data_IF_074145834130
#
_entry.id   IF_074145834130
#
_cell.length_a   1.000
_cell.length_b   1.000
_cell.length_c   1.000
_cell.angle_alpha   90.00
_cell.angle_beta   90.00
_cell.angle_gamma   90.00
#
_symmetry.space_group_name_H-M   'P 1'
#
loop_
_entity.id
_entity.type
_entity.pdbx_description
1 polymer ?
#
# COMPACT_ATOMS: atom_id res chain seq x y z
N UNK A 1 -29.70 12.87 43.34
CA UNK A 1 -29.99 12.31 44.53
C UNK A 1 -29.01 10.45 44.04
N UNK A 2 -30.18 10.13 43.04
CA UNK A 2 -29.46 8.63 42.22
C UNK A 2 -28.50 8.50 41.51
N UNK A 3 -27.96 9.69 40.87
CA UNK A 3 -26.64 9.73 39.89
C UNK A 3 -25.54 9.83 40.91
N UNK A 4 -25.61 10.75 41.90
CA UNK A 4 -24.65 10.26 43.24
C UNK A 4 -24.46 9.18 43.76
N UNK A 5 -25.23 8.55 44.34
CA UNK A 5 -25.25 6.93 44.78
C UNK A 5 -24.78 6.30 43.42
N UNK A 6 -24.86 6.15 42.39
CA UNK A 6 -23.89 6.05 40.71
C UNK A 6 -22.51 6.20 41.05
N UNK A 7 -22.09 7.49 41.96
CA UNK A 7 -20.96 7.66 41.67
C UNK A 7 -20.42 8.28 40.43
N UNK A 8 -21.02 9.16 39.85
CA UNK A 8 -20.65 9.65 38.52
C UNK A 8 -20.28 11.02 38.83
N UNK A 9 -18.63 11.37 38.15
CA UNK A 9 -18.26 12.35 38.39
C UNK A 9 -19.07 13.17 37.48
N UNK A 10 -19.03 14.74 38.08
CA UNK A 10 -19.78 15.69 37.40
C UNK A 10 -21.47 15.67 36.49
N UNK A 11 -21.77 15.03 37.61
CA UNK A 11 -23.47 15.13 37.35
C UNK A 11 -23.82 16.41 36.34
N UNK A 12 -25.11 16.24 35.41
CA UNK A 12 -25.36 17.49 34.89
C UNK A 12 -26.35 18.57 36.18
N UNK A 13 -26.19 19.69 35.81
CA UNK A 13 -26.81 20.05 36.64
C UNK A 13 -28.45 20.23 36.49
N UNK A 14 -29.06 20.19 37.55
CA UNK A 14 -30.57 20.31 37.96
C UNK A 14 -31.01 20.56 36.71
N UNK A 15 -30.90 22.21 37.01
CA UNK A 15 -31.75 23.11 36.14
C UNK A 15 -31.61 22.51 34.44
N UNK A 16 -30.15 22.24 34.13
CA UNK A 16 -29.85 22.20 32.45
C UNK A 16 -30.74 20.51 31.85
N UNK A 17 -30.60 19.83 33.26
CA UNK A 17 -31.60 18.71 32.86
C UNK A 17 -32.59 18.47 33.09
N UNK A 18 -33.27 19.70 33.97
CA UNK A 18 -35.02 19.81 33.70
C UNK A 18 -35.18 20.77 32.28
N UNK A 19 -34.63 21.33 31.93
CA UNK A 19 -34.87 22.31 30.85
C UNK A 19 -34.44 21.08 29.41
N UNK A 20 -33.71 20.12 29.53
CA UNK A 20 -33.48 19.53 28.35
C UNK A 20 -34.68 18.37 28.33
N UNK A 21 -35.20 17.79 29.17
CA UNK A 21 -35.95 16.93 29.65
C UNK A 21 -37.50 17.90 28.99
N UNK A 22 -37.78 18.75 29.74
CA UNK A 22 -38.77 19.46 29.11
C UNK A 22 -38.74 19.74 27.96
N UNK A 23 -37.90 20.72 26.78
CA UNK A 23 -37.73 20.24 25.49
C UNK A 23 -38.21 19.25 25.01
N UNK A 24 -37.84 17.67 25.19
CA UNK A 24 -37.92 16.53 24.62
C UNK A 24 -39.07 16.03 24.86
N UNK A 25 -39.62 16.29 26.01
CA UNK A 25 -41.29 15.83 26.28
C UNK A 25 -41.95 16.28 25.54
N UNK A 26 -41.86 17.88 25.25
CA UNK A 26 -42.55 18.36 24.24
C UNK A 26 -42.49 17.94 22.85
N UNK A 27 -41.64 17.58 22.40
CA UNK A 27 -41.45 16.76 20.31
C UNK A 27 -41.81 15.81 20.81
N UNK A 28 -41.67 14.46 22.02
CA UNK A 28 -41.37 13.19 22.00
C UNK A 28 -42.44 12.42 23.24
N UNK A 29 -43.59 12.36 22.56
CA UNK A 29 -44.51 11.99 24.39
C UNK A 29 -43.97 10.34 25.04
N UNK A 30 -43.45 9.24 24.10
CA UNK A 30 -42.78 8.07 24.85
C UNK A 30 -41.49 8.38 24.48
N UNK A 31 -40.58 9.32 25.04
CA UNK A 31 -38.92 8.83 25.52
C UNK A 31 -38.76 7.28 26.19
N UNK A 32 -38.19 6.33 25.22
CA UNK A 32 -37.78 4.72 26.06
C UNK A 32 -36.04 5.17 26.11
N UNK A 33 -35.30 5.75 25.58
CA UNK A 33 -33.82 6.07 25.89
C UNK A 33 -33.53 7.70 25.91
N UNK A 34 -32.97 7.70 27.23
CA UNK A 34 -32.58 8.75 26.80
C UNK A 34 -30.95 9.23 27.48
N UNK A 35 -30.07 9.54 26.55
CA UNK A 35 -28.79 9.81 27.78
C UNK A 35 -28.28 10.82 28.21
N UNK A 36 -28.67 10.32 29.20
CA UNK A 36 -28.33 11.44 30.71
C UNK A 36 -26.88 12.33 30.27
N UNK A 37 -25.86 11.22 30.50
CA UNK A 37 -24.20 11.58 30.58
C UNK A 37 -23.47 10.74 29.97
N UNK A 38 -22.86 11.28 29.02
CA UNK A 38 -21.65 10.98 27.99
C UNK A 38 -20.63 10.22 28.48
N UNK A 39 -19.82 9.52 28.60
CA UNK A 39 -17.85 9.39 28.84
C UNK A 39 -17.32 10.03 27.83
N UNK A 40 -16.10 10.95 27.78
CA UNK A 40 -15.57 11.58 27.25
C UNK A 40 -14.92 10.55 26.25
N UNK A 41 -15.43 10.31 24.77
CA UNK A 41 -13.88 8.77 24.29
C UNK A 41 -12.55 9.00 24.23
N UNK A 42 -11.48 8.73 24.08
CA UNK A 42 -10.23 8.75 24.27
C UNK A 42 -10.08 9.37 22.52
N UNK A 43 -9.23 10.35 22.31
CA UNK A 43 -8.90 10.57 21.03
C UNK A 43 -7.89 9.69 20.83
N UNK A 44 -8.28 8.80 18.97
CA UNK A 44 -6.91 8.12 19.35
C UNK A 44 -5.44 8.82 18.36
N UNK A 45 -4.57 8.37 18.79
CA UNK A 45 -2.94 8.80 17.91
C UNK A 45 -3.05 8.89 16.65
N UNK A 46 -2.44 9.74 15.76
CA UNK A 46 -1.91 9.43 14.53
C UNK A 46 -0.69 8.83 14.39
N UNK A 47 -0.97 7.61 14.06
CA UNK A 47 0.69 7.32 13.97
C UNK A 47 1.67 7.43 12.77
N UNK A 48 2.84 7.49 12.75
CA UNK A 48 3.34 8.02 11.86
C UNK A 48 3.43 7.16 10.52
N UNK A 49 3.39 7.59 9.52
CA UNK A 49 3.55 6.79 8.14
C UNK A 49 3.90 7.13 7.26
N UNK A 50 4.12 6.78 5.95
CA UNK A 50 4.41 7.43 4.51
C UNK A 50 3.06 7.42 4.02
N UNK A 51 2.53 8.65 3.29
CA UNK A 51 1.69 9.42 2.25
C UNK A 51 2.69 9.19 1.10
N UNK A 52 1.98 8.13 0.27
CA UNK A 52 2.84 8.06 -1.36
C UNK A 52 2.40 8.58 -2.20
N UNK A 53 2.79 9.60 -3.18
CA UNK A 53 2.61 10.03 -4.60
C UNK A 53 1.48 9.17 -5.47
N UNK A 54 1.95 7.50 -5.52
CA UNK A 54 1.72 7.11 -6.35
C UNK A 54 1.27 5.49 -5.66
N UNK A 55 0.77 4.40 -6.40
CA UNK A 55 0.62 3.42 -6.28
C UNK A 55 1.48 2.43 -6.57
N UNK A 56 2.99 2.50 -5.99
CA UNK A 56 4.24 1.91 -6.25
C UNK A 56 4.05 0.49 -6.23
N UNK A 57 3.00 -0.23 -4.85
CA UNK A 57 3.27 -1.11 -4.50
C UNK A 57 2.23 -2.41 -5.00
N UNK A 58 1.06 -1.72 -5.46
CA UNK A 58 0.03 -2.66 -6.05
C UNK A 58 0.51 -3.52 -7.57
N UNK A 59 0.75 -4.80 -6.66
CA UNK A 59 1.17 -5.80 -8.11
C UNK A 59 -0.21 -6.78 -8.30
N UNK A 60 -1.29 -6.50 -7.56
CA UNK A 60 -2.07 -7.42 -7.89
C UNK A 60 -3.27 -7.12 -8.68
N UNK A 61 -3.75 -8.21 -9.19
CA UNK A 61 -4.82 -8.21 -10.31
C UNK A 61 -6.36 -8.27 -9.05
N UNK A 62 -6.46 -6.89 -9.56
CA UNK A 62 -7.91 -6.76 -8.61
C UNK A 62 -8.95 -7.57 -9.24
N UNK A 63 -8.92 -8.62 -8.21
CA UNK A 63 -10.39 -9.68 -8.29
C UNK A 63 -11.07 -8.89 -7.81
N UNK A 64 -11.76 -7.50 -8.29
CA UNK A 64 -13.07 -6.85 -7.80
C UNK A 64 -14.13 -7.16 -9.30
N UNK A 65 -14.84 -7.66 -8.62
CA UNK A 65 -16.71 -7.78 -9.00
C UNK A 65 -16.42 -6.12 -9.77
N UNK A 66 -16.34 -5.79 -11.36
CA UNK A 66 -17.21 -5.02 -12.56
C UNK A 66 -16.83 -5.02 -13.05
N UNK A 67 -17.45 -5.62 -14.31
CA UNK A 67 -17.20 -6.18 -15.61
C UNK A 67 -17.29 -4.85 -16.82
N UNK A 68 -15.89 -4.29 -16.17
CA UNK A 68 -15.58 -2.38 -17.37
C UNK A 68 -14.33 -3.03 -17.67
N UNK A 69 -14.25 -2.78 -18.96
CA UNK A 69 -12.86 -3.02 -19.95
C UNK A 69 -11.83 -1.99 -18.88
N UNK A 70 -11.15 -2.93 -18.09
CA UNK A 70 -10.14 -2.39 -17.59
C UNK A 70 -8.81 -2.50 -18.19
N UNK A 71 -8.63 -0.99 -18.55
CA UNK A 71 -7.44 0.00 -19.67
C UNK A 71 -6.02 -1.23 -18.86
N UNK A 72 -5.13 -1.88 -19.46
CA UNK A 72 -4.61 -2.54 -18.89
C UNK A 72 -2.86 -1.54 -18.90
N UNK A 73 -3.12 -0.74 -19.83
CA UNK A 73 -2.21 0.55 -20.28
C UNK A 73 -1.86 1.26 -19.17
N UNK A 74 -2.61 1.80 -18.51
CA UNK A 74 -2.36 2.47 -17.70
C UNK A 74 -1.48 2.28 -16.18
N UNK A 75 -2.26 0.21 -15.92
CA UNK A 75 -1.87 -0.06 -14.48
C UNK A 75 -0.37 -0.39 -14.70
N UNK A 76 0.52 -0.92 -15.75
CA UNK A 76 1.47 -0.68 -15.49
C UNK A 76 2.65 -0.39 -15.51
N UNK A 77 2.61 0.90 -15.99
CA UNK A 77 3.43 2.01 -15.13
C UNK A 77 3.52 2.69 -13.81
N UNK A 78 2.18 1.61 -12.93
CA UNK A 78 2.43 2.72 -11.64
C UNK A 78 3.32 1.85 -10.67
N UNK A 79 4.32 1.65 -11.06
CA UNK A 79 5.72 1.05 -10.21
C UNK A 79 6.84 1.81 -10.86
N UNK A 80 6.94 2.43 -11.94
CA UNK A 80 8.27 3.38 -12.41
C UNK A 80 8.03 4.77 -12.18
N UNK A 81 9.12 5.29 -11.82
CA UNK A 81 9.46 5.86 -11.47
C UNK A 81 10.92 6.79 -12.10
N UNK A 82 10.44 8.43 -12.50
CA UNK A 82 11.77 8.90 -12.88
C UNK A 82 12.75 9.21 -12.34
N UNK A 83 13.85 9.77 -12.54
CA UNK A 83 14.92 10.13 -11.31
C UNK A 83 14.52 11.44 -11.01
N UNK A 84 14.64 11.95 -9.90
CA UNK A 84 14.34 13.09 -9.04
C UNK A 84 12.68 13.02 -9.03
N UNK A 85 12.07 12.38 -9.57
CA UNK A 85 10.38 12.24 -8.83
C UNK A 85 10.41 12.37 -7.40
N UNK A 86 9.25 12.47 -6.78
CA UNK A 86 8.48 12.27 -5.35
C UNK A 86 8.04 11.15 -5.06
N UNK A 87 8.37 10.42 -3.98
CA UNK A 87 7.99 9.16 -3.66
C UNK A 87 6.77 9.21 -2.65
N UNK A 88 6.83 10.23 -1.69
CA UNK A 88 6.29 10.36 -0.59
C UNK A 88 6.48 11.17 0.33
N UNK A 89 5.94 11.82 1.55
CA UNK A 89 5.79 12.41 2.56
C UNK A 89 5.10 11.07 3.85
N UNK A 90 6.17 11.62 4.48
CA UNK A 90 6.14 11.35 6.14
C UNK A 90 5.05 12.00 7.22
N UNK A 91 3.96 11.36 7.45
CA UNK A 91 3.32 11.74 8.23
C UNK A 91 3.63 11.75 9.07
N UNK A 92 4.05 12.99 10.41
CA UNK A 92 4.52 12.53 11.47
C UNK A 92 3.39 11.95 12.69
N UNK A 93 3.82 11.36 13.53
CA UNK A 93 2.90 11.26 14.67
C UNK A 93 2.37 12.45 15.37
N UNK A 94 0.90 11.89 16.00
CA UNK A 94 0.29 13.17 17.13
C UNK A 94 -0.02 11.72 17.90
N UNK A 95 0.34 12.81 19.08
CA UNK A 95 0.00 11.98 20.62
C UNK A 95 -1.58 11.96 20.43
N UNK A 96 -2.46 10.95 20.61
CA UNK A 96 -3.76 10.72 21.33
C UNK A 96 -4.06 11.59 22.56
N UNK A 97 -5.66 11.37 22.75
CA UNK A 97 -5.48 12.20 24.40
C UNK A 97 -6.44 11.27 25.04
N UNK A 98 -6.30 10.96 26.21
CA UNK A 98 -7.03 10.16 27.10
C UNK A 98 -8.13 10.42 27.52
N UNK A 99 -9.21 9.56 27.66
CA UNK A 99 -10.39 9.60 27.60
C UNK A 99 -10.80 9.45 29.14
N UNK A 100 -12.44 9.87 29.89
CA UNK A 100 -12.66 9.53 30.55
C UNK A 100 -14.15 8.81 30.45
N UNK A 101 -14.20 8.00 31.28
CA UNK A 101 -15.55 7.33 31.97
C UNK A 101 -16.73 8.11 32.07
N UNK A 102 -17.90 7.82 32.49
CA UNK A 102 -19.04 8.64 33.31
C UNK A 102 -18.25 8.43 34.65
N UNK A 103 -17.41 7.54 35.35
CA UNK A 103 -17.16 7.54 36.76
C UNK A 103 -16.12 8.51 37.06
N UNK A 104 -15.49 9.14 35.99
CA UNK A 104 -14.23 9.86 36.10
C UNK A 104 -13.01 9.38 36.13
N UNK A 105 -13.23 7.68 35.59
CA UNK A 105 -12.23 7.30 35.69
C UNK A 105 -11.19 7.63 34.12
N UNK A 106 -9.98 7.66 34.01
CA UNK A 106 -9.32 7.60 33.18
C UNK A 106 -9.50 6.11 31.99
N UNK A 107 -9.49 6.43 31.27
CA UNK A 107 -9.60 5.43 29.65
C UNK A 107 -7.83 5.83 28.68
N UNK A 108 -7.00 5.15 29.23
CA UNK A 108 -5.74 5.44 28.16
C UNK A 108 -6.26 5.23 26.87
N UNK A 109 -5.07 6.26 26.14
CA UNK A 109 -5.02 5.71 25.24
C UNK A 109 -3.65 4.90 24.56
N UNK A 110 -3.59 4.65 23.45
CA UNK A 110 -2.27 3.65 23.11
C UNK A 110 -1.20 4.41 22.47
N UNK A 111 -0.21 4.09 22.74
CA UNK A 111 1.16 5.21 22.26
C UNK A 111 1.10 5.61 20.70
N UNK A 112 1.72 6.88 20.06
CA UNK A 112 1.96 6.49 18.48
C UNK A 112 2.88 5.50 18.12
N UNK A 113 2.98 4.89 17.43
CA UNK A 113 3.74 3.98 16.44
C UNK A 113 4.46 4.80 14.90
N UNK A 114 5.90 4.78 14.90
CA UNK A 114 6.16 5.83 13.80
C UNK A 114 6.66 4.15 13.08
N UNK A 115 5.67 4.26 11.63
CA UNK A 115 5.86 3.70 10.35
C UNK A 115 6.77 3.61 9.23
N UNK A 116 8.03 4.20 8.93
CA UNK A 116 8.61 4.51 8.36
C UNK A 116 10.12 3.84 7.36
N UNK A 117 9.86 4.02 6.35
CA UNK A 117 10.64 2.85 5.41
C UNK A 117 12.05 3.62 5.36
N UNK A 118 13.08 2.53 5.90
CA UNK A 118 14.50 2.53 5.58
C UNK A 118 14.79 2.80 4.17
N UNK A 119 15.68 3.85 4.37
CA UNK A 119 16.47 4.16 2.71
C UNK A 119 17.23 3.44 2.38
N UNK A 120 16.75 2.88 1.25
CA UNK A 120 17.43 2.00 0.29
C UNK A 120 18.27 2.32 -0.85
N UNK A 121 18.71 1.46 -1.84
CA UNK A 121 19.56 2.10 -2.91
C UNK A 121 18.58 2.64 -3.88
N UNK A 122 19.30 3.99 -4.64
CA UNK A 122 18.62 4.94 -5.45
C UNK A 122 17.68 5.75 -4.63
N UNK A 123 17.44 5.41 -3.89
CA UNK A 123 16.09 6.83 -2.95
C UNK A 123 17.09 7.83 -2.06
N UNK A 124 16.78 9.17 -1.96
CA UNK A 124 17.31 9.67 -1.04
C UNK A 124 16.40 10.58 0.11
N UNK A 125 16.06 10.51 0.59
CA UNK A 125 15.22 11.72 1.87
C UNK A 125 15.86 12.86 2.30
N UNK A 126 15.37 13.59 1.82
CA UNK A 126 14.90 15.15 2.40
C UNK A 126 14.63 14.70 3.71
N UNK A 127 15.23 15.60 4.76
CA UNK A 127 14.75 15.33 6.37
C UNK A 127 14.23 16.72 6.62
N UNK A 128 14.02 17.91 5.68
CA UNK A 128 13.64 19.46 5.85
C UNK A 128 12.23 18.67 5.55
N UNK A 129 12.21 18.27 4.34
CA UNK A 129 10.70 18.43 3.30
C UNK A 129 10.41 16.77 4.41
N UNK A 130 11.07 15.99 4.84
CA UNK A 130 10.25 15.23 5.32
C UNK A 130 9.80 14.00 4.27
N UNK A 131 10.75 14.16 3.06
CA UNK A 131 10.09 13.46 1.44
C UNK A 131 10.76 12.32 1.01
N UNK A 132 10.57 11.30 0.40
CA UNK A 132 11.72 10.69 -0.48
C UNK A 132 11.40 10.53 -2.09
N UNK A 133 13.01 11.37 -2.16
CA UNK A 133 13.21 11.23 -3.91
C UNK A 133 13.45 10.01 -4.37
N UNK A 134 13.41 9.89 -5.52
CA UNK A 134 13.79 8.39 -6.72
C UNK A 134 15.14 9.66 -7.01
N UNK A 135 16.68 8.89 -6.96
CA UNK A 135 17.79 9.32 -7.58
C UNK A 135 18.27 8.66 -8.59
N UNK A 136 17.34 7.61 -9.36
CA UNK A 136 17.58 7.27 -10.77
C UNK A 136 16.06 6.95 -10.93
N UNK A 137 15.96 6.61 -12.55
CA UNK A 137 14.43 6.16 -12.93
C UNK A 137 14.28 4.87 -13.06
N UNK A 138 13.41 4.29 -12.61
CA UNK A 138 13.33 2.53 -12.13
C UNK A 138 12.31 2.32 -11.73
N UNK A 139 11.61 1.02 -10.74
CA UNK A 139 10.78 0.81 -10.07
C UNK A 139 10.91 0.75 -8.68
N UNK A 140 9.68 1.68 -8.11
CA UNK A 140 9.76 1.49 -6.73
C UNK A 140 9.35 -0.09 -5.91
N UNK A 141 10.36 -0.31 -5.13
CA UNK A 141 10.46 -1.48 -4.31
C UNK A 141 10.60 -1.28 -2.92
N UNK A 142 9.60 -1.96 -1.55
CA UNK A 142 9.47 -1.88 -0.08
C UNK A 142 9.46 -3.58 -0.47
N UNK A 143 10.97 -3.60 0.48
CA UNK A 143 10.85 -5.33 1.02
C UNK A 143 11.71 -5.23 2.28
N UNK A 144 10.81 -5.92 3.32
CA UNK A 144 11.51 -5.65 4.74
C UNK A 144 11.72 -4.30 5.07
N UNK A 145 10.70 -3.39 4.89
CA UNK A 145 10.81 -1.88 5.48
C UNK A 145 12.08 -1.13 4.68
N UNK A 146 12.85 -1.69 3.51
CA UNK A 146 13.34 -0.94 2.78
C UNK A 146 12.95 -0.97 1.38
N UNK A 147 13.07 0.92 1.40
CA UNK A 147 12.78 1.27 0.17
C UNK A 147 13.95 1.47 -0.46
N UNK A 148 13.53 1.01 -1.96
CA UNK A 148 14.41 1.10 -3.10
C UNK A 148 13.89 1.32 -4.13
N UNK A 149 14.94 2.07 -5.21
CA UNK A 149 14.62 2.29 -6.56
C UNK A 149 15.44 1.27 -7.42
N UNK A 150 14.70 0.17 -8.38
CA UNK A 150 15.47 -1.28 -9.10
C UNK A 150 15.93 -0.47 -10.30
N UNK A 151 16.61 -0.37 -11.07
CA UNK A 151 17.13 0.19 -12.58
C UNK A 151 16.46 -0.63 -13.21
N UNK A 152 15.54 -0.33 -14.35
CA UNK A 152 14.64 -0.85 -15.53
C UNK A 152 15.38 -0.83 -16.24
N UNK A 153 15.68 -2.03 -16.94
CA UNK A 153 15.97 -2.13 -18.42
C UNK A 153 14.51 -2.39 -19.17
N UNK A 154 14.31 -1.68 -20.64
CA UNK A 154 13.06 -1.91 -21.25
C UNK A 154 13.63 -2.24 -22.23
N UNK A 155 12.64 -3.37 -22.89
CA UNK A 155 12.87 -3.98 -24.23
C UNK A 155 11.40 -3.43 -25.05
N UNK A 156 11.49 -2.49 -25.82
CA UNK A 156 10.48 -2.47 -27.13
C UNK A 156 9.98 -3.21 -28.22
N UNK A 157 10.55 -3.96 -28.18
CA UNK A 157 10.51 -5.40 -29.13
C UNK A 157 10.39 -6.41 -28.42
N UNK A 158 9.86 -7.76 -29.22
CA UNK A 158 10.29 -9.19 -29.24
C UNK A 158 11.53 -9.05 -28.76
N UNK A 159 11.93 -10.20 -27.47
CA UNK A 159 12.79 -10.81 -27.40
C UNK A 159 13.42 -12.04 -28.23
N UNK A 160 13.94 -13.03 -28.90
CA UNK A 160 14.29 -13.89 -29.63
C UNK A 160 15.80 -14.28 -29.39
N UNK A 161 16.26 -15.03 -30.41
CA UNK A 161 17.57 -15.37 -30.86
C UNK A 161 18.36 -14.01 -31.09
N UNK A 162 17.48 -13.56 -32.18
CA UNK A 162 18.50 -12.26 -32.93
C UNK A 162 18.73 -10.93 -32.10
N UNK A 163 17.52 -11.01 -30.80
CA UNK A 163 18.12 -10.24 -29.78
C UNK A 163 19.52 -10.13 -28.77
N UNK A 164 19.19 -11.21 -28.83
CA UNK A 164 20.60 -12.02 -27.74
C UNK A 164 20.20 -11.79 -26.68
N UNK A 165 20.87 -12.48 -25.45
CA UNK A 165 20.53 -12.60 -24.09
C UNK A 165 20.64 -11.44 -23.62
N UNK A 166 20.11 -10.68 -22.95
CA UNK A 166 19.55 -10.02 -21.88
C UNK A 166 19.96 -10.43 -20.35
N UNK A 167 21.35 -9.71 -19.78
CA UNK A 167 21.83 -10.03 -18.45
C UNK A 167 21.67 -8.55 -17.61
N UNK A 168 20.91 -8.69 -16.90
CA UNK A 168 20.90 -6.69 -16.23
C UNK A 168 20.67 -7.45 -14.57
N UNK A 169 21.57 -6.37 -14.29
CA UNK A 169 21.52 -6.60 -12.58
C UNK A 169 19.99 -6.02 -12.08
N UNK A 170 19.42 -5.57 -12.46
CA UNK A 170 18.22 -4.40 -11.93
C UNK A 170 16.94 -5.43 -12.52
N UNK A 171 15.80 -4.21 -12.59
CA UNK A 171 14.88 -5.31 -12.99
C UNK A 171 14.65 -4.98 -15.18
N UNK A 172 13.66 -6.04 -15.69
CA UNK A 172 13.60 -6.10 -16.98
C UNK A 172 12.30 -6.05 -17.14
N UNK A 173 11.92 -5.02 -18.23
CA UNK A 173 10.60 -4.92 -18.54
C UNK A 173 10.32 -5.22 -20.39
N UNK A 174 10.11 -6.41 -20.79
CA UNK A 174 9.90 -6.63 -22.25
C UNK A 174 8.00 -6.50 -23.12
N UNK A 175 8.45 -5.29 -23.33
CA UNK A 175 6.63 -4.70 -23.86
C UNK A 175 5.46 -5.47 -24.81
N UNK A 176 6.80 -6.74 -25.17
CA UNK A 176 6.39 -7.89 -26.18
C UNK A 176 6.58 -8.61 -25.51
N UNK A 177 6.51 -9.74 -26.61
CA UNK A 177 6.67 -11.27 -26.39
C UNK A 177 8.32 -11.78 -26.18
N UNK A 178 8.66 -12.42 -25.51
CA UNK A 178 9.94 -13.49 -25.64
C UNK A 178 9.33 -14.94 -26.18
N UNK A 179 10.05 -15.25 -26.94
CA UNK A 179 9.99 -15.64 -28.03
C UNK A 179 11.31 -17.21 -28.29
N UNK A 180 11.15 -18.28 -28.32
CA UNK A 180 11.93 -19.39 -28.59
C UNK A 180 13.58 -19.29 -28.70
N UNK A 181 14.06 -19.84 -27.95
CA UNK A 181 15.71 -19.89 -27.76
C UNK A 181 16.20 -18.45 -27.08
N UNK A 182 15.11 -17.10 -26.30
CA UNK A 182 15.39 -16.20 -25.54
C UNK A 182 16.36 -16.69 -24.43
N UNK A 183 17.21 -15.87 -24.07
CA UNK A 183 17.73 -15.97 -22.54
C UNK A 183 17.61 -14.84 -21.89
N UNK A 184 16.83 -14.63 -20.76
CA UNK A 184 16.72 -13.19 -19.85
C UNK A 184 17.09 -13.54 -18.96
N UNK A 185 18.05 -13.14 -17.76
CA UNK A 185 18.75 -13.02 -16.47
C UNK A 185 18.25 -11.57 -15.52
N UNK A 186 17.70 -11.33 -15.01
CA UNK A 186 17.34 -10.51 -14.53
C UNK A 186 17.75 -10.29 -12.16
N UNK A 187 18.57 -9.63 -11.98
CA UNK A 187 18.86 -9.99 -10.86
C UNK A 187 17.26 -9.29 -9.49
N UNK A 188 16.77 -8.40 -10.21
CA UNK A 188 15.40 -7.74 -9.83
C UNK A 188 14.24 -8.70 -10.41
N UNK A 189 13.03 -8.14 -10.82
CA UNK A 189 12.25 -8.34 -11.42
C UNK A 189 11.84 -8.48 -12.72
N UNK A 190 11.40 -9.36 -13.36
CA UNK A 190 11.03 -9.59 -14.86
C UNK A 190 9.57 -9.49 -15.19
N UNK A 191 9.21 -8.35 -15.96
CA UNK A 191 7.57 -7.96 -16.18
C UNK A 191 7.89 -8.18 -18.07
N UNK A 192 7.20 -9.34 -18.53
CA UNK A 192 6.86 -9.65 -19.68
C UNK A 192 5.03 -9.32 -19.95
N UNK A 193 5.29 -8.27 -21.05
CA UNK A 193 3.94 -7.54 -21.36
C UNK A 193 3.13 -8.74 -22.61
N UNK A 194 3.78 -9.51 -22.82
CA UNK A 194 3.05 -10.37 -23.97
C UNK A 194 3.33 -12.23 -23.62
N UNK A 195 3.43 -12.85 -24.21
CA UNK A 195 3.78 -14.34 -23.86
C UNK A 195 5.02 -14.74 -23.82
N UNK A 196 5.46 -16.17 -22.74
CA UNK A 196 6.52 -16.59 -22.82
C UNK A 196 6.76 -17.54 -23.75
N UNK A 197 7.14 -17.90 -24.68
CA UNK A 197 7.01 -19.38 -25.56
C UNK A 197 9.02 -19.91 -25.84
N UNK A 198 8.69 -20.99 -25.19
CA UNK A 198 10.20 -21.41 -25.04
C UNK A 198 11.39 -20.97 -24.93
N UNK A 199 11.46 -19.99 -24.07
CA UNK A 199 12.86 -19.34 -23.65
C UNK A 199 13.17 -19.39 -22.48
N UNK A 200 14.46 -19.74 -21.91
CA UNK A 200 15.06 -19.66 -20.76
C UNK A 200 14.96 -18.11 -19.86
N UNK A 201 14.32 -18.50 -18.99
CA UNK A 201 13.69 -17.24 -17.93
C UNK A 201 14.60 -16.81 -16.37
N UNK A 202 15.85 -16.40 -15.78
CA UNK A 202 15.93 -16.43 -14.18
C UNK A 202 15.61 -15.23 -14.05
N UNK A 203 14.58 -14.56 -13.04
CA UNK A 203 14.13 -13.65 -12.57
C UNK A 203 14.83 -14.03 -10.84
N UNK A 204 15.59 -13.00 -10.64
CA UNK A 204 16.13 -12.64 -8.86
C UNK A 204 15.18 -12.52 -8.06
N UNK A 205 13.92 -11.78 -8.00
CA UNK A 205 12.73 -11.18 -8.22
C UNK A 205 10.97 -11.87 -8.38
N UNK A 206 10.45 -11.28 -8.70
CA UNK A 206 9.03 -11.80 -9.25
C UNK A 206 9.29 -12.24 -10.81
N UNK A 207 8.64 -12.92 -11.16
CA UNK A 207 8.23 -12.75 -12.98
C UNK A 207 6.71 -12.54 -13.25
N UNK A 208 6.22 -11.51 -13.51
CA UNK A 208 4.80 -11.12 -14.36
C UNK A 208 5.00 -11.27 -15.67
N UNK A 209 4.07 -12.37 -15.88
CA UNK A 209 3.20 -11.94 -17.62
C UNK A 209 1.84 -12.19 -17.83
N UNK A 210 2.04 -10.83 -18.25
CA UNK A 210 0.92 -10.58 -18.91
C UNK A 210 -0.02 -11.32 -19.58
N UNK A 211 0.67 -12.05 -20.56
CA UNK A 211 0.02 -13.51 -21.36
C UNK A 211 0.32 -14.76 -20.51
N UNK A 212 0.47 -15.57 -21.30
CA UNK A 212 1.07 -17.01 -20.91
C UNK A 212 2.76 -16.80 -20.88
N UNK A 213 2.54 -18.54 -20.33
CA UNK A 213 3.80 -18.86 -20.55
C UNK A 213 4.11 -20.42 -20.77
N UNK A 214 3.86 -20.31 -22.21
CA UNK A 214 3.91 -22.04 -22.94
C UNK A 214 5.66 -22.14 -23.16
N UNK A 215 5.70 -23.35 -22.30
CA UNK A 215 7.31 -24.02 -22.44
C UNK A 215 7.25 -25.66 -23.09
N UNK A 216 8.21 -25.69 -23.85
CA UNK A 216 8.35 -27.22 -23.97
C UNK A 216 9.39 -28.22 -23.41
N UNK A 217 10.05 -29.11 -23.40
CA UNK A 217 11.25 -29.74 -22.80
C UNK A 217 12.35 -28.80 -23.31
N UNK A 218 13.55 -28.93 -22.33
CA UNK A 218 14.07 -28.23 -22.46
C UNK A 218 14.52 -27.07 -21.47
N UNK A 219 13.62 -25.90 -21.64
CA UNK A 219 13.31 -24.84 -21.58
C UNK A 219 12.88 -24.50 -19.81
N UNK A 220 13.75 -23.39 -19.58
CA UNK A 220 13.67 -23.30 -17.81
C UNK A 220 13.06 -22.03 -17.14
N UNK A 221 12.22 -21.77 -16.79
CA UNK A 221 11.47 -20.63 -16.16
C UNK A 221 11.48 -20.31 -14.53
N UNK A 222 12.71 -19.84 -14.03
CA UNK A 222 12.77 -19.95 -12.39
C UNK A 222 12.65 -18.64 -11.61
N UNK A 223 11.75 -17.85 -11.04
CA UNK A 223 11.86 -16.87 -10.02
C UNK A 223 12.29 -16.90 -8.32
N UNK A 224 13.28 -15.93 -7.90
CA UNK A 224 13.33 -15.86 -6.78
C UNK A 224 12.12 -15.88 -5.37
N UNK A 225 11.28 -15.18 -6.73
CA UNK A 225 10.22 -14.61 -5.67
C UNK A 225 8.46 -15.45 -6.44
N UNK A 226 7.20 -14.56 -6.37
CA UNK A 226 6.62 -15.64 -7.31
C UNK A 226 6.74 -15.71 -8.97
N UNK A 227 5.59 -16.36 -9.35
CA UNK A 227 5.09 -16.45 -10.62
C UNK A 227 4.11 -16.10 -10.70
N UNK A 228 3.74 -15.02 -11.81
CA UNK A 228 2.63 -14.70 -11.68
C UNK A 228 2.17 -14.61 -13.76
N UNK A 229 1.29 -15.35 -14.20
CA UNK A 229 1.02 -15.26 -15.24
C UNK A 229 -0.40 -15.76 -16.05
N UNK A 230 -0.91 -15.54 -17.21
CA UNK A 230 -2.64 -15.70 -17.24
C UNK A 230 -2.67 -17.31 -17.56
N UNK A 231 -1.69 -17.96 -17.86
CA UNK A 231 -1.37 -19.82 -18.27
C UNK A 231 -0.31 -20.06 -18.20
N UNK A 232 -0.12 -21.46 -17.77
CA UNK A 232 1.08 -22.06 -17.41
C UNK A 232 0.88 -23.49 -18.43
N UNK A 233 1.38 -23.28 -19.41
CA UNK A 233 1.69 -25.11 -20.30
C UNK A 233 3.04 -25.44 -20.49
#
# INVERSE_FOLDING_TARGET
EELKELRIENPPDQKQLKDQLQQISAVIPNLVDFVLISSDPPVPPVHGRVEWEGDFFNTGFVSGKEVGRVDYREKTSQGSVNKGALLGHQIPIKDGEDGFNVLGKKVPVEEPVEYYPQVGENIRFDANKKAYYAEKSGRVRLINDILSVDEVYTVDVDVDISTGDIIHTGAVVVQRDVLGGAKIEAAGIIEVRGIIENAEIQAGGDLIVHGGIRQSEGHKVVAGGGINAMYID
#
